data_IF_981829504507
#
_entry.id   IF_981829504507
#
_cell.length_a   1.000
_cell.length_b   1.000
_cell.length_c   1.000
_cell.angle_alpha   90.00
_cell.angle_beta   90.00
_cell.angle_gamma   90.00
#
_symmetry.space_group_name_H-M   'P 1'
#
loop_
_entity.id
_entity.type
_entity.pdbx_description
1 polymer ?
#
# COMPACT_ATOMS: atom_id res chain seq x y z
N UNK A 1 24.30 0.74 -0.42
CA UNK A 1 24.37 1.98 0.45
C UNK A 1 23.05 2.40 0.96
N UNK A 2 22.98 3.44 2.68
CA UNK A 2 22.00 3.39 2.86
C UNK A 2 21.60 5.32 2.60
N UNK A 3 20.50 5.68 2.05
CA UNK A 3 20.15 7.11 1.96
C UNK A 3 19.85 7.13 3.04
N UNK A 4 20.17 8.92 3.65
CA UNK A 4 19.62 9.50 4.92
C UNK A 4 18.38 9.88 4.30
N UNK A 5 17.02 9.68 5.33
CA UNK A 5 16.12 10.18 5.79
C UNK A 5 15.39 11.31 4.85
N UNK A 6 16.59 12.11 4.47
CA UNK A 6 16.19 13.25 3.74
C UNK A 6 16.20 12.47 2.15
N UNK A 7 17.07 12.25 1.84
CA UNK A 7 17.08 11.60 0.34
C UNK A 7 16.09 10.66 0.20
N UNK A 8 15.71 9.66 0.94
CA UNK A 8 15.09 8.84 1.09
C UNK A 8 13.55 9.55 0.95
N UNK A 9 13.28 10.62 1.96
CA UNK A 9 11.77 11.28 1.07
C UNK A 9 11.95 12.25 -0.09
N UNK A 10 13.09 12.71 -0.41
CA UNK A 10 12.92 13.48 -1.67
C UNK A 10 12.95 12.18 -2.97
N UNK A 11 13.36 10.95 -2.69
CA UNK A 11 13.14 9.90 -3.95
C UNK A 11 11.86 9.18 -3.26
N UNK A 12 11.46 9.38 -2.34
CA UNK A 12 9.83 9.05 -2.06
C UNK A 12 8.76 10.01 -2.96
N UNK A 13 9.18 11.51 -2.98
CA UNK A 13 8.35 12.48 -4.03
C UNK A 13 8.38 12.33 -5.47
N UNK A 14 9.62 12.42 -5.36
CA UNK A 14 10.11 12.01 -7.08
C UNK A 14 9.48 10.60 -7.37
N UNK A 15 9.25 9.55 -6.57
CA UNK A 15 8.38 8.48 -7.27
C UNK A 15 7.06 8.73 -7.15
N UNK A 16 6.72 9.45 -6.61
CA UNK A 16 5.13 10.15 -6.34
C UNK A 16 4.92 10.82 -7.55
N UNK A 17 5.50 12.04 -8.07
CA UNK A 17 5.74 12.64 -9.11
C UNK A 17 5.48 11.90 -10.76
N UNK A 18 6.62 10.92 -10.47
CA UNK A 18 6.48 9.86 -11.87
C UNK A 18 4.70 8.88 -12.03
N UNK A 19 4.75 8.68 -10.91
CA UNK A 19 3.41 8.01 -10.86
C UNK A 19 2.04 8.77 -10.90
N UNK A 20 2.28 9.72 -10.52
CA UNK A 20 0.82 10.59 -11.06
C UNK A 20 0.95 11.44 -12.41
N UNK A 21 2.44 11.19 -13.06
CA UNK A 21 2.67 11.76 -14.68
C UNK A 21 2.07 10.19 -15.32
N UNK A 22 2.79 9.45 -15.12
CA UNK A 22 2.14 8.03 -15.73
C UNK A 22 0.55 7.70 -15.76
N UNK A 23 0.29 7.62 -14.59
CA UNK A 23 -1.45 7.94 -14.03
C UNK A 23 -1.71 9.21 -15.16
N UNK A 24 -1.57 10.30 -15.22
CA UNK A 24 -2.35 11.11 -16.46
C UNK A 24 -2.55 10.80 -17.39
N UNK A 25 -1.49 10.25 -17.81
CA UNK A 25 -1.24 9.94 -19.60
C UNK A 25 -1.86 8.34 -19.56
N UNK A 26 -1.93 7.67 -18.99
CA UNK A 26 -2.08 6.38 -19.21
C UNK A 26 -4.06 6.35 -18.34
N UNK A 27 -5.17 5.57 -19.91
CA UNK A 27 -6.30 5.58 -19.26
C UNK A 27 -6.70 3.89 -18.78
N UNK A 28 -5.84 3.20 -18.60
CA UNK A 28 -5.75 2.24 -18.49
C UNK A 28 -5.49 2.36 -16.89
N UNK A 29 -4.69 2.64 -16.54
CA UNK A 29 -4.50 3.20 -15.20
C UNK A 29 -5.74 3.89 -14.31
N UNK A 30 -6.02 5.26 -14.93
CA UNK A 30 -7.21 5.80 -14.66
C UNK A 30 -7.83 5.40 -14.25
N UNK A 31 -8.75 4.55 -15.74
CA UNK A 31 -9.89 3.52 -15.24
C UNK A 31 -10.02 2.27 -13.95
N UNK A 32 -8.86 1.70 -13.75
CA UNK A 32 -8.59 1.02 -12.70
C UNK A 32 -8.40 1.23 -11.24
N UNK A 33 -8.35 2.98 -11.45
CA UNK A 33 -8.36 3.83 -10.31
C UNK A 33 -7.00 3.22 -9.20
N UNK A 34 -6.05 2.75 -9.92
CA UNK A 34 -4.25 2.38 -9.16
C UNK A 34 -3.94 3.31 -8.99
N UNK A 35 -3.43 3.66 -7.59
CA UNK A 35 -2.93 4.59 -6.74
C UNK A 35 -1.61 4.86 -7.54
N UNK A 36 -1.53 6.42 -7.67
CA UNK A 36 -0.25 7.48 -8.20
C UNK A 36 1.16 6.63 -7.44
N UNK A 37 0.90 6.49 -6.33
CA UNK A 37 2.43 6.51 -5.26
C UNK A 37 2.50 4.65 -5.39
N UNK A 38 1.59 3.93 -5.73
CA UNK A 38 2.25 2.42 -6.53
C UNK A 38 2.50 2.31 -7.77
N UNK A 39 1.95 2.95 -8.59
CA UNK A 39 2.65 3.31 -9.74
C UNK A 39 4.24 3.86 -9.99
N UNK A 40 4.54 4.87 -9.12
CA UNK A 40 5.88 5.38 -8.79
C UNK A 40 6.88 4.64 -8.30
N UNK A 41 6.09 3.77 -7.25
CA UNK A 41 7.00 3.04 -5.99
C UNK A 41 7.25 1.79 -7.01
N UNK A 42 6.38 1.11 -7.76
CA UNK A 42 6.51 -0.11 -9.01
C UNK A 42 7.56 -0.02 -9.56
N UNK A 43 7.66 1.50 -10.56
CA UNK A 43 8.77 2.17 -11.00
C UNK A 43 10.07 2.39 -11.05
N UNK A 44 10.01 2.70 -9.27
CA UNK A 44 11.40 2.87 -8.64
C UNK A 44 11.55 1.25 -8.35
N UNK A 45 10.99 0.24 -7.90
CA UNK A 45 11.66 -1.07 -7.90
C UNK A 45 12.33 -1.83 -8.73
N UNK A 46 11.70 -1.48 -10.19
CA UNK A 46 12.26 -1.89 -11.25
C UNK A 46 13.42 -1.48 -11.38
N UNK A 47 13.58 -0.02 -11.84
CA UNK A 47 14.74 0.80 -12.08
C UNK A 47 15.90 0.16 -11.05
N UNK A 48 15.74 -0.01 -9.73
CA UNK A 48 16.53 -0.73 -8.44
C UNK A 48 16.93 -1.80 -8.42
N UNK A 49 15.87 -2.59 -9.37
CA UNK A 49 16.28 -3.98 -9.76
C UNK A 49 17.30 -4.23 -10.89
N UNK A 50 17.25 -3.50 -12.08
CA UNK A 50 17.76 -3.53 -12.94
C UNK A 50 19.32 -2.90 -13.12
N UNK A 51 19.59 -2.09 -11.60
CA UNK A 51 20.46 -1.53 -11.43
C UNK A 51 21.16 -2.38 -10.23
N UNK A 52 20.66 -3.26 -9.54
CA UNK A 52 21.42 -3.90 -8.31
C UNK A 52 22.09 -5.32 -9.54
N UNK A 53 21.13 -5.91 -10.47
CA UNK A 53 21.64 -7.02 -11.61
C UNK A 53 22.36 -6.73 -11.98
N UNK A 54 22.43 -5.17 -12.69
CA UNK A 54 23.82 -4.70 -13.72
C UNK A 54 24.95 -4.40 -13.26
N UNK A 55 24.92 -3.71 -11.72
CA UNK A 55 25.83 -3.01 -11.32
C UNK A 55 26.83 -3.52 -10.16
N UNK A 56 25.65 -4.30 -9.44
CA UNK A 56 26.07 -4.64 -7.99
C UNK A 56 25.87 -3.94 -7.37
N UNK A 57 25.47 -2.61 -6.81
CA UNK A 57 24.93 -1.48 -6.12
C UNK A 57 23.57 -2.10 -5.56
N UNK A 58 23.20 -2.09 -4.05
CA UNK A 58 22.00 -2.04 -3.32
C UNK A 58 22.38 -0.87 -3.17
N UNK A 59 20.79 -0.56 -2.78
CA UNK A 59 20.44 0.72 -2.18
C UNK A 59 19.12 0.41 -0.95
N UNK A 60 19.53 0.75 0.34
CA UNK A 60 18.92 0.72 1.18
C UNK A 60 17.89 1.85 1.85
N UNK A 61 16.52 2.04 2.04
CA UNK A 61 16.13 3.40 2.20
C UNK A 61 15.56 3.60 3.63
N UNK A 62 16.00 4.58 4.59
CA UNK A 62 15.76 5.17 5.90
C UNK A 62 14.10 4.90 6.04
N UNK A 63 13.78 4.22 7.12
CA UNK A 63 12.73 4.11 7.35
C UNK A 63 12.09 4.80 8.60
N UNK A 64 13.00 5.85 9.11
CA UNK A 64 13.03 6.87 10.54
C UNK A 64 11.92 7.71 10.38
N UNK A 65 11.19 7.81 9.14
CA UNK A 65 10.05 8.94 8.74
C UNK A 65 8.79 7.80 8.56
N UNK A 66 8.87 7.09 8.47
CA UNK A 66 7.84 5.85 7.69
C UNK A 66 6.74 5.74 8.71
N UNK A 67 7.35 5.75 10.30
CA UNK A 67 6.27 5.55 11.75
C UNK A 67 5.80 6.98 11.66
N UNK A 68 6.63 8.24 11.58
CA UNK A 68 6.16 9.66 11.73
C UNK A 68 5.11 9.85 10.90
N UNK A 69 5.09 9.44 9.68
CA UNK A 69 3.97 9.81 8.58
C UNK A 69 2.87 9.09 8.30
N UNK A 70 2.88 7.31 8.98
CA UNK A 70 1.84 7.00 9.34
C UNK A 70 0.84 7.62 10.01
N UNK A 71 1.37 8.04 11.33
CA UNK A 71 1.01 8.15 12.39
C UNK A 71 0.06 9.67 12.22
N UNK A 72 0.76 10.54 11.15
CA UNK A 72 0.44 12.02 11.03
C UNK A 72 -0.79 11.62 9.89
N UNK A 73 -0.88 10.67 9.04
CA UNK A 73 -1.87 10.18 8.00
C UNK A 73 -3.01 9.72 8.77
N UNK A 74 -2.58 8.67 9.63
CA UNK A 74 -4.05 8.09 10.34
C UNK A 74 -4.01 8.90 11.40
N UNK A 75 -4.16 9.59 12.11
CA UNK A 75 -4.20 10.96 12.99
C UNK A 75 -5.09 12.00 12.28
N UNK A 76 -4.43 12.18 10.82
CA UNK A 76 -5.39 12.93 10.14
C UNK A 76 -6.61 12.59 9.52
N UNK A 77 -6.61 11.42 9.33
CA UNK A 77 -7.82 10.72 8.55
C UNK A 77 -8.98 10.81 10.03
N UNK A 78 -8.68 10.28 11.14
CA UNK A 78 -9.07 10.22 12.46
C UNK A 78 -9.62 11.76 12.42
N UNK A 79 -9.10 12.59 12.77
CA UNK A 79 -9.55 13.86 12.84
C UNK A 79 -10.39 14.62 12.24
N UNK A 80 -10.10 14.00 10.67
CA UNK A 80 -11.24 14.68 9.52
C UNK A 80 -12.35 13.76 9.18
N UNK A 81 -12.43 12.68 10.27
CA UNK A 81 -13.70 11.85 9.96
C UNK A 81 -14.87 12.53 11.03
N UNK A 82 -16.16 12.74 10.07
CA UNK A 82 -17.26 12.95 10.31
C UNK A 82 -18.03 12.04 11.27
N UNK A 83 -18.17 12.09 12.80
CA UNK A 83 -18.32 11.28 13.81
C UNK A 83 -20.01 11.08 13.69
N UNK A 84 -20.36 12.57 13.34
CA UNK A 84 -21.71 12.91 12.91
C UNK A 84 -22.49 11.64 11.96
N UNK A 85 -21.65 12.52 10.76
CA UNK A 85 -22.27 11.16 9.23
C UNK A 85 -22.42 9.73 10.03
N UNK A 86 -21.11 9.15 10.69
CA UNK A 86 -20.80 7.64 10.74
C UNK A 86 -22.29 7.06 11.44
N UNK A 87 -22.34 7.74 12.71
CA UNK A 87 -23.40 7.69 13.56
C UNK A 87 -24.77 7.75 12.65
N UNK A 88 -25.24 8.78 11.70
CA UNK A 88 -26.46 8.63 10.73
C UNK A 88 -26.18 7.24 9.93
N UNK A 89 -25.24 6.91 9.35
CA UNK A 89 -25.17 5.66 8.85
C UNK A 89 -25.76 4.49 9.43
N UNK A 90 -26.10 4.88 10.92
CA UNK A 90 -26.91 4.07 11.30
C UNK A 90 -27.02 1.96 11.35
N UNK A 91 -28.24 1.44 10.94
CA UNK A 91 -28.62 0.35 10.47
C UNK A 91 -27.69 -0.27 9.42
N UNK A 92 -27.63 0.27 8.18
CA UNK A 92 -26.92 -0.22 7.61
C UNK A 92 -25.44 -0.35 7.09
N UNK A 93 -24.68 0.94 8.24
CA UNK A 93 -23.57 0.70 8.05
C UNK A 93 -23.12 -0.42 9.36
N UNK A 94 -24.00 -0.57 10.67
CA UNK A 94 -23.39 -1.95 11.18
C UNK A 94 -23.66 -3.04 10.09
N UNK A 95 -24.57 -2.88 9.41
CA UNK A 95 -24.65 -4.38 8.99
C UNK A 95 -23.64 -4.80 7.31
N UNK A 96 -22.97 -3.45 7.17
CA UNK A 96 -21.95 -3.08 6.16
C UNK A 96 -20.56 -3.97 6.92
N UNK A 97 -20.41 -3.24 8.37
CA UNK A 97 -18.91 -3.78 8.88
C UNK A 97 -19.13 -5.26 9.36
N UNK A 98 -20.44 -5.54 9.48
CA UNK A 98 -20.57 -7.23 9.92
C UNK A 98 -20.25 -8.04 8.26
N UNK A 99 -21.08 -7.62 7.43
CA UNK A 99 -20.49 -8.37 6.36
C UNK A 99 -19.45 -8.10 5.65
N UNK A 100 -18.13 -7.00 5.85
CA UNK A 100 -16.96 -6.56 5.18
C UNK A 100 -15.88 -7.82 6.58
N UNK A 101 -16.38 -7.64 7.55
CA UNK A 101 -15.59 -8.77 8.81
C UNK A 101 -16.15 -10.40 8.23
N UNK A 102 -16.64 -10.80 7.99
CA UNK A 102 -17.15 -11.75 7.30
C UNK A 102 -16.18 -12.06 5.95
N UNK A 103 -16.11 -11.28 5.13
CA UNK A 103 -15.57 -11.29 3.80
C UNK A 103 -13.86 -11.50 3.84
N UNK A 104 -13.33 -10.62 5.44
CA UNK A 104 -12.44 -10.42 5.91
C UNK A 104 -12.06 -11.53 5.78
N UNK A 105 -12.50 -12.68 6.88
CA UNK A 105 -12.60 -13.77 7.26
C UNK A 105 -12.23 -14.79 6.46
N UNK A 106 -13.38 -14.77 5.46
CA UNK A 106 -13.14 -15.76 4.25
C UNK A 106 -12.06 -15.39 3.29
N UNK A 107 -11.66 -14.52 3.35
CA UNK A 107 -10.23 -13.71 1.95
C UNK A 107 -9.10 -14.53 2.83
N UNK A 108 -8.99 -14.36 4.33
CA UNK A 108 -7.94 -14.72 5.04
C UNK A 108 -7.73 -16.72 4.60
N UNK A 109 -9.18 -17.25 4.98
CA UNK A 109 -8.90 -18.68 5.09
C UNK A 109 -8.41 -18.93 3.42
N UNK A 110 -9.07 -18.02 2.88
CA UNK A 110 -8.39 -18.76 1.55
C UNK A 110 -7.55 -18.72 0.82
N UNK A 111 -6.90 -17.26 1.15
CA UNK A 111 -5.29 -17.04 1.01
C UNK A 111 -4.66 -18.08 1.73
N UNK A 112 -4.40 -18.03 3.04
CA UNK A 112 -3.93 -18.78 3.83
C UNK A 112 -3.89 -20.49 3.32
N UNK A 113 -5.24 -20.91 3.08
CA UNK A 113 -5.23 -22.33 2.20
C UNK A 113 -4.30 -22.57 1.20
N UNK A 114 -4.56 -21.43 0.17
CA UNK A 114 -4.21 -21.55 -0.91
C UNK A 114 -2.20 -21.77 -1.15
N UNK A 115 -1.52 -20.28 0.20
CA UNK A 115 -0.62 -20.22 0.61
C UNK A 115 0.06 -21.77 0.41
N UNK A 116 -0.84 -22.51 1.72
CA UNK A 116 -0.08 -23.60 2.30
C UNK A 116 -0.11 -24.72 1.34
N UNK A 117 -1.62 -24.60 0.26
CA UNK A 117 -1.34 -25.80 -0.90
C UNK A 117 -0.17 -25.39 -1.72
N UNK A 118 0.26 -24.28 -1.76
CA UNK A 118 1.60 -24.30 -2.51
C UNK A 118 2.58 -24.40 -1.82
N UNK A 119 3.22 -25.38 -0.84
CA UNK A 119 4.14 -25.15 0.21
C UNK A 119 4.64 -23.75 0.78
N UNK A 120 3.75 -22.85 0.85
CA UNK A 120 4.14 -21.68 0.95
C UNK A 120 4.09 -21.15 2.90
N UNK A 121 4.63 -20.32 3.19
CA UNK A 121 3.85 -19.60 4.62
C UNK A 121 2.01 -19.47 4.83
N UNK A 122 1.74 -19.72 5.74
CA UNK A 122 0.10 -18.88 5.20
C UNK A 122 0.06 -17.37 5.31
N UNK A 123 1.66 -16.56 6.14
CA UNK A 123 1.72 -15.41 6.23
C UNK A 123 1.80 -15.16 4.83
N UNK A 124 2.00 -15.58 3.93
CA UNK A 124 2.45 -14.96 2.55
C UNK A 124 0.83 -14.90 1.94
N UNK A 125 0.07 -15.66 2.39
CA UNK A 125 -1.68 -15.71 2.29
C UNK A 125 -2.81 -14.61 2.79
N UNK A 126 -1.92 -14.68 4.17
CA UNK A 126 -2.51 -12.84 4.47
C UNK A 126 -2.17 -11.89 4.05
N UNK A 127 -0.71 -11.67 3.88
CA UNK A 127 -0.01 -10.22 2.89
C UNK A 127 -0.99 -10.70 1.73
N UNK A 128 -1.26 -11.27 1.01
CA UNK A 128 -1.83 -11.01 -0.30
C UNK A 128 -3.47 -11.16 -0.26
N UNK A 129 -3.79 -11.24 1.48
CA UNK A 129 -5.39 -11.10 1.44
C UNK A 129 -5.38 -9.86 1.84
N UNK A 130 -6.11 -9.83 3.36
CA UNK A 130 -6.70 -8.76 3.94
C UNK A 130 -5.58 -7.77 4.24
N UNK A 131 -4.00 -7.69 4.54
CA UNK A 131 -3.39 -6.95 4.98
C UNK A 131 -2.37 -6.39 3.83
N UNK A 132 -2.94 -6.49 2.93
CA UNK A 132 -2.13 -5.62 1.67
C UNK A 132 -3.09 -4.08 2.21
#
# INVERSE_FOLDING_TARGET
MILDASYTLLVACIALLIGMFVVKFTPFLQKNHIPEAVVGGFIVAIVLLIIDKTSGYSFTFDASLQSLLMLTFFSSIGLSSDFSRLIKGGKPLVLLTIAVTILIAIQNTVGMSMAVMMNESPFIGLIAGSIT
#
